data_IF_482715222763
#
_entry.id   IF_482715222763
#
_cell.length_a   1.000
_cell.length_b   1.000
_cell.length_c   1.000
_cell.angle_alpha   90.00
_cell.angle_beta   90.00
_cell.angle_gamma   90.00
#
_symmetry.space_group_name_H-M   'P 1'
#
loop_
_entity.id
_entity.type
_entity.pdbx_description
1 polymer ?
#
# COMPACT_ATOMS: atom_id res chain seq x y z
N UNK A 1 40.42 18.43 -4.01
CA UNK A 1 41.73 18.25 -4.87
C UNK A 1 41.54 19.24 -6.07
N UNK A 2 41.90 20.55 -5.86
CA UNK A 2 42.03 21.02 -7.27
C UNK A 2 41.06 21.25 -8.31
N UNK A 3 39.86 22.27 -8.63
CA UNK A 3 39.87 23.64 -9.49
C UNK A 3 40.62 23.11 -10.81
N UNK A 4 39.58 23.60 -12.10
CA UNK A 4 39.78 24.79 -12.20
C UNK A 4 38.92 25.03 -13.65
N UNK A 5 37.93 25.99 -13.81
CA UNK A 5 37.69 27.67 -14.39
C UNK A 5 38.51 27.65 -15.57
N UNK A 6 37.59 28.47 -16.59
CA UNK A 6 37.95 29.15 -17.61
C UNK A 6 37.09 28.91 -18.88
N UNK A 7 36.98 30.34 -19.70
CA UNK A 7 36.18 30.26 -21.03
C UNK A 7 36.85 31.22 -22.00
N UNK A 8 36.59 31.92 -22.88
CA UNK A 8 35.51 32.17 -23.72
C UNK A 8 36.36 32.38 -25.41
N UNK A 9 35.44 33.28 -25.59
CA UNK A 9 35.19 33.84 -27.18
C UNK A 9 35.81 33.17 -28.30
N UNK A 10 34.77 33.75 -29.37
CA UNK A 10 35.40 34.18 -30.65
C UNK A 10 34.88 35.19 -31.24
N UNK A 11 35.11 36.28 -31.77
CA UNK A 11 34.86 37.35 -32.56
C UNK A 11 34.89 37.38 -34.06
N UNK A 12 34.20 38.15 -34.80
CA UNK A 12 34.47 39.04 -36.24
C UNK A 12 33.44 38.13 -37.34
N UNK A 13 33.44 39.30 -38.79
CA UNK A 13 33.44 40.25 -39.08
C UNK A 13 32.15 40.98 -39.05
N UNK A 14 31.87 42.18 -39.25
CA UNK A 14 32.87 43.55 -39.78
C UNK A 14 32.59 43.59 -40.92
N UNK A 15 32.18 45.02 -41.63
CA UNK A 15 31.96 45.69 -43.24
C UNK A 15 30.56 45.85 -43.81
N UNK A 16 29.84 46.81 -43.66
CA UNK A 16 29.84 47.64 -44.15
C UNK A 16 30.02 48.38 -45.31
N UNK A 17 28.44 48.70 -46.27
CA UNK A 17 28.88 49.72 -47.57
C UNK A 17 27.58 50.87 -47.30
N UNK A 18 27.65 52.02 -47.87
CA UNK A 18 26.61 53.24 -47.92
C UNK A 18 26.61 53.49 -49.04
N UNK A 19 25.59 53.60 -49.99
CA UNK A 19 25.42 54.62 -51.26
C UNK A 19 23.74 54.64 -51.32
N UNK A 20 24.05 56.15 -51.15
CA UNK A 20 22.88 56.77 -51.39
C UNK A 20 22.32 57.00 -52.52
N UNK A 21 21.01 57.65 -52.77
CA UNK A 21 20.47 58.20 -53.51
C UNK A 21 19.59 57.90 -55.22
N UNK A 22 18.42 57.86 -55.52
CA UNK A 22 17.57 58.48 -56.42
C UNK A 22 16.34 58.85 -56.10
N UNK A 23 15.90 60.83 -55.63
CA UNK A 23 14.55 61.12 -56.16
C UNK A 23 14.11 60.50 -57.37
N UNK A 24 13.23 59.99 -57.74
CA UNK A 24 12.51 60.12 -59.29
C UNK A 24 10.79 60.29 -58.43
N UNK A 25 10.41 61.21 -58.76
CA UNK A 25 9.07 61.87 -58.53
C UNK A 25 7.96 61.11 -59.54
N UNK A 26 6.99 60.34 -58.64
CA UNK A 26 5.74 60.06 -59.44
C UNK A 26 4.76 60.49 -58.79
N UNK A 27 4.10 61.53 -59.28
CA UNK A 27 2.91 61.82 -58.97
C UNK A 27 1.56 61.12 -59.39
N UNK A 28 0.86 60.14 -58.31
CA UNK A 28 -0.10 59.45 -58.97
C UNK A 28 -1.16 59.86 -58.06
N UNK A 29 -2.57 59.86 -58.36
CA UNK A 29 -3.45 60.39 -57.78
C UNK A 29 -3.72 59.92 -56.59
N UNK A 30 -4.46 60.95 -55.72
CA UNK A 30 -5.26 59.98 -54.02
C UNK A 30 -6.55 59.76 -55.10
N UNK A 31 -6.44 58.72 -54.81
CA UNK A 31 -7.67 57.72 -54.91
C UNK A 31 -7.19 56.46 -53.51
N UNK A 32 -8.41 56.77 -52.23
CA UNK A 32 -7.77 56.24 -51.21
C UNK A 32 -8.67 54.75 -51.13
N UNK A 33 -8.38 54.03 -51.87
CA UNK A 33 -8.46 52.95 -52.31
C UNK A 33 -7.03 51.53 -51.99
N UNK A 34 -6.77 51.90 -50.36
CA UNK A 34 -5.72 51.55 -49.77
C UNK A 34 -6.70 50.41 -49.81
N UNK A 35 -6.51 48.34 -50.33
CA UNK A 35 -7.28 47.56 -49.43
C UNK A 35 -7.50 47.77 -48.25
N UNK A 36 -8.09 47.47 -47.63
CA UNK A 36 -8.72 47.26 -45.80
C UNK A 36 -7.90 45.72 -46.05
N UNK A 37 -6.81 46.25 -44.52
CA UNK A 37 -6.05 45.20 -44.08
C UNK A 37 -7.09 43.76 -43.87
N UNK A 38 -6.82 42.98 -44.68
CA UNK A 38 -7.30 41.50 -44.72
C UNK A 38 -7.28 41.30 -43.47
N UNK A 39 -8.75 41.11 -42.24
CA UNK A 39 -8.58 40.70 -40.98
C UNK A 39 -8.10 39.23 -40.67
N UNK A 40 -6.94 40.11 -40.06
CA UNK A 40 -6.07 39.01 -39.60
C UNK A 40 -6.97 38.56 -38.19
N UNK A 41 -7.09 36.69 -38.17
CA UNK A 41 -7.47 36.09 -36.97
C UNK A 41 -6.65 36.50 -35.67
N UNK A 42 -7.55 37.14 -34.67
CA UNK A 42 -7.04 37.25 -33.35
C UNK A 42 -6.05 35.63 -33.00
N UNK A 43 -4.79 36.08 -32.38
CA UNK A 43 -3.75 34.81 -32.00
C UNK A 43 -4.20 34.74 -30.70
N UNK A 44 -4.45 32.89 -30.80
CA UNK A 44 -4.61 31.87 -29.78
C UNK A 44 -2.99 31.74 -29.58
N UNK A 45 -1.80 31.72 -29.67
CA UNK A 45 -0.51 31.45 -29.05
C UNK A 45 -0.49 31.94 -27.77
N UNK A 46 -1.06 33.09 -26.97
CA UNK A 46 -1.54 33.55 -25.68
C UNK A 46 -1.98 32.55 -24.90
N UNK A 47 -3.05 31.76 -25.39
CA UNK A 47 -3.47 30.71 -24.17
C UNK A 47 -2.47 29.73 -24.20
N UNK A 48 -3.02 29.44 -22.29
CA UNK A 48 -1.72 28.55 -22.21
C UNK A 48 -1.97 27.27 -22.55
N UNK A 49 -1.28 26.01 -23.22
CA UNK A 49 -1.33 24.81 -23.17
C UNK A 49 -1.40 24.59 -22.01
N UNK A 50 -2.10 23.05 -21.58
CA UNK A 50 -2.71 22.10 -20.55
C UNK A 50 -1.09 21.48 -19.98
N UNK A 51 -0.59 21.92 -18.95
CA UNK A 51 0.44 21.67 -18.18
C UNK A 51 0.26 19.89 -18.32
N UNK A 52 1.30 18.93 -18.26
CA UNK A 52 1.27 17.57 -18.27
C UNK A 52 1.08 17.18 -16.90
N UNK A 53 -0.13 16.10 -16.83
CA UNK A 53 -0.04 15.22 -15.58
C UNK A 53 1.15 15.16 -14.50
N UNK A 54 1.58 15.64 -13.80
CA UNK A 54 2.56 14.90 -12.89
C UNK A 54 1.99 14.16 -11.52
N UNK A 55 2.49 12.77 -11.93
CA UNK A 55 1.53 11.83 -11.31
C UNK A 55 2.52 11.04 -10.15
N UNK A 56 2.92 10.97 -9.58
CA UNK A 56 4.36 9.98 -8.83
C UNK A 56 3.52 9.18 -7.83
N UNK A 57 4.75 8.08 -8.23
CA UNK A 57 3.62 7.26 -7.12
C UNK A 57 3.26 6.72 -5.54
N UNK A 58 2.66 6.32 -5.13
CA UNK A 58 2.23 6.73 -3.83
C UNK A 58 3.74 5.98 -3.14
N UNK A 59 3.60 6.31 -1.95
CA UNK A 59 4.77 5.63 -0.71
C UNK A 59 3.96 4.53 -0.14
N UNK A 60 4.36 3.17 -0.52
CA UNK A 60 3.88 1.94 0.15
C UNK A 60 4.80 1.72 1.36
N UNK A 61 4.11 1.49 2.21
CA UNK A 61 4.97 0.46 3.55
C UNK A 61 4.52 -0.80 4.03
N UNK A 62 5.20 -1.69 3.90
CA UNK A 62 4.99 -2.65 3.99
C UNK A 62 4.58 -3.07 5.35
N UNK A 63 3.36 -4.00 5.56
CA UNK A 63 2.78 -4.22 7.07
C UNK A 63 4.09 -5.25 7.74
N UNK A 64 4.19 -4.71 9.04
CA UNK A 64 4.81 -5.69 10.16
C UNK A 64 3.83 -6.80 10.83
N UNK A 65 3.58 -7.63 10.34
CA UNK A 65 3.39 -9.42 10.76
C UNK A 65 3.65 -10.16 11.91
N UNK A 66 4.22 -9.66 12.85
CA UNK A 66 4.55 -10.12 14.08
C UNK A 66 5.34 -11.83 14.31
N UNK A 67 5.38 -12.55 14.71
CA UNK A 67 5.50 -13.69 15.34
C UNK A 67 4.90 -14.03 16.60
N UNK A 68 4.75 -15.53 16.19
CA UNK A 68 4.57 -16.57 17.48
C UNK A 68 6.34 -16.56 18.47
N UNK A 69 6.39 -16.29 19.29
CA UNK A 69 7.53 -16.45 20.10
C UNK A 69 7.46 -17.79 21.35
N UNK A 70 8.48 -18.58 22.09
CA UNK A 70 8.51 -19.45 22.73
C UNK A 70 8.41 -18.14 24.01
N UNK A 71 7.94 -18.96 25.40
CA UNK A 71 7.85 -18.37 26.35
C UNK A 71 9.47 -18.27 26.91
N UNK A 72 10.11 -17.59 27.96
CA UNK A 72 11.45 -17.30 28.36
C UNK A 72 11.14 -18.19 29.45
N UNK A 73 10.27 -18.33 30.20
CA UNK A 73 9.70 -18.87 31.75
C UNK A 73 9.88 -20.62 30.80
N UNK A 74 9.33 -21.12 29.36
CA UNK A 74 9.39 -22.47 29.13
C UNK A 74 11.08 -23.07 28.61
N UNK A 75 12.11 -21.68 28.05
CA UNK A 75 13.09 -21.86 27.87
C UNK A 75 14.06 -22.18 28.99
N UNK A 76 13.72 -21.50 30.27
CA UNK A 76 14.51 -21.61 31.49
C UNK A 76 14.19 -22.66 31.96
N UNK A 77 13.01 -23.50 32.12
CA UNK A 77 12.84 -25.10 32.43
C UNK A 77 13.27 -25.56 31.77
N UNK A 78 13.25 -26.12 30.28
CA UNK A 78 14.39 -26.55 29.51
C UNK A 78 15.56 -26.42 30.03
N UNK A 79 15.98 -25.29 29.40
CA UNK A 79 17.59 -25.12 30.03
C UNK A 79 18.37 -25.60 31.52
N UNK A 80 17.40 -26.07 31.98
CA UNK A 80 17.60 -25.83 33.80
C UNK A 80 17.75 -27.76 33.57
N UNK A 81 16.77 -28.03 33.57
CA UNK A 81 16.49 -29.33 33.13
C UNK A 81 17.37 -30.62 32.22
N UNK A 82 17.66 -30.10 31.00
CA UNK A 82 18.64 -30.71 30.01
C UNK A 82 20.30 -30.18 31.20
N UNK A 83 20.74 -29.32 31.71
CA UNK A 83 21.68 -28.61 32.16
C UNK A 83 21.89 -29.39 33.83
N UNK A 84 20.84 -30.31 33.95
CA UNK A 84 21.08 -30.70 35.83
C UNK A 84 22.16 -32.18 35.26
N UNK A 85 22.88 -32.20 34.43
CA UNK A 85 23.72 -33.29 34.92
C UNK A 85 23.34 -34.75 35.19
N UNK A 86 24.03 -35.39 35.43
CA UNK A 86 24.02 -36.56 35.89
C UNK A 86 23.79 -36.92 37.46
N UNK A 87 23.97 -36.14 37.75
CA UNK A 87 23.54 -35.93 39.16
C UNK A 87 22.36 -34.71 40.22
N UNK A 88 21.65 -34.18 38.68
CA UNK A 88 20.04 -34.05 39.28
C UNK A 88 20.11 -32.60 39.88
N UNK A 89 20.26 -31.89 39.54
CA UNK A 89 19.85 -30.53 40.69
C UNK A 89 19.73 -29.45 39.70
N UNK A 90 18.16 -29.78 39.18
CA UNK A 90 16.81 -29.19 38.87
C UNK A 90 16.62 -28.22 39.93
N UNK A 91 16.54 -26.50 39.68
CA UNK A 91 15.82 -25.83 40.50
C UNK A 91 14.65 -25.83 41.05
N UNK A 92 14.55 -25.14 42.10
CA UNK A 92 13.33 -25.15 43.32
C UNK A 92 12.25 -24.24 42.77
N UNK A 93 12.86 -23.31 41.51
CA UNK A 93 11.78 -22.81 40.88
C UNK A 93 10.94 -23.49 39.35
N UNK A 94 11.99 -24.10 38.65
CA UNK A 94 11.54 -25.17 37.29
C UNK A 94 10.48 -26.47 38.55
N UNK A 95 10.80 -26.76 39.52
CA UNK A 95 9.86 -27.73 40.33
C UNK A 95 8.87 -27.27 40.35
N UNK A 96 8.67 -25.89 40.94
CA UNK A 96 7.51 -25.48 41.58
C UNK A 96 6.38 -25.42 40.02
N UNK A 97 6.77 -24.34 39.29
CA UNK A 97 6.15 -23.93 38.29
C UNK A 97 5.96 -25.67 37.52
N UNK A 98 6.24 -26.33 37.32
CA UNK A 98 5.85 -27.91 36.88
C UNK A 98 5.53 -28.45 37.50
N UNK A 99 5.14 -27.92 39.16
CA UNK A 99 3.81 -28.43 40.03
C UNK A 99 2.80 -27.94 39.84
N UNK A 100 2.41 -26.88 39.49
CA UNK A 100 1.26 -26.02 39.00
C UNK A 100 0.92 -26.79 37.70
N UNK A 101 1.45 -26.77 36.75
CA UNK A 101 1.27 -27.62 35.50
C UNK A 101 0.60 -29.25 35.78
N UNK A 102 1.52 -29.94 37.28
CA UNK A 102 1.20 -31.03 37.14
C UNK A 102 -0.60 -31.01 38.30
N UNK A 103 -0.60 -29.81 38.73
CA UNK A 103 -1.87 -29.82 39.72
C UNK A 103 -3.25 -29.84 38.75
N UNK A 104 -2.90 -28.55 36.88
CA UNK A 104 -4.18 -28.02 36.39
C UNK A 104 -4.05 -29.55 36.05
N UNK A 105 -2.91 -30.80 35.63
CA UNK A 105 -3.32 -31.48 34.60
C UNK A 105 -4.03 -32.77 35.08
N UNK A 106 -3.89 -32.85 36.28
CA UNK A 106 -4.78 -33.83 36.97
C UNK A 106 -6.13 -33.83 37.05
N UNK A 107 -6.74 -32.19 36.97
CA UNK A 107 -8.47 -32.12 36.90
C UNK A 107 -8.57 -32.56 35.25
N UNK A 108 -7.77 -32.87 34.25
CA UNK A 108 -8.18 -33.21 32.93
C UNK A 108 -8.19 -34.13 32.72
N UNK A 109 -9.71 -34.92 31.81
CA UNK A 109 -9.83 -36.17 31.55
C UNK A 109 -8.50 -37.25 31.47
N UNK A 110 -9.06 -38.27 32.41
CA UNK A 110 -7.91 -39.51 32.15
C UNK A 110 -7.32 -40.17 30.48
N UNK A 111 -8.04 -39.68 29.48
CA UNK A 111 -8.21 -40.12 28.10
C UNK A 111 -7.21 -38.88 27.93
N UNK A 112 -7.01 -37.54 28.45
CA UNK A 112 -6.31 -36.37 28.26
C UNK A 112 -4.62 -37.10 28.85
N UNK A 113 -4.85 -37.30 29.82
CA UNK A 113 -3.44 -37.40 30.98
C UNK A 113 -2.52 -38.44 29.95
N UNK A 114 -3.64 -39.78 29.82
CA UNK A 114 -2.84 -40.94 28.96
C UNK A 114 -2.34 -40.20 27.28
N UNK A 115 -3.20 -39.31 26.62
CA UNK A 115 -2.48 -39.00 25.34
C UNK A 115 -0.81 -38.37 25.78
N UNK A 116 -0.98 -37.21 27.39
CA UNK A 116 0.26 -36.72 27.43
C UNK A 116 1.20 -37.17 27.49
N UNK A 117 0.71 -38.45 28.39
CA UNK A 117 1.95 -39.39 28.79
C UNK A 117 2.33 -40.79 27.56
N UNK A 118 1.99 -40.67 26.73
CA UNK A 118 2.35 -41.22 25.26
C UNK A 118 2.55 -40.25 23.77
N UNK A 119 2.62 -39.30 24.92
CA UNK A 119 3.28 -38.10 23.84
C UNK A 119 4.64 -38.20 23.02
N UNK A 120 4.80 -38.12 21.88
CA UNK A 120 5.95 -37.96 20.75
C UNK A 120 5.82 -37.09 19.85
N UNK A 121 7.26 -36.90 18.93
CA UNK A 121 6.80 -36.08 18.07
C UNK A 121 6.21 -36.26 16.63
N UNK A 122 5.42 -37.39 16.17
CA UNK A 122 3.67 -37.75 15.60
C UNK A 122 2.67 -36.97 15.86
N UNK A 123 2.66 -37.26 17.19
CA UNK A 123 1.57 -37.03 18.40
C UNK A 123 1.47 -35.54 18.38
N UNK A 124 2.82 -34.64 18.88
CA UNK A 124 2.78 -33.47 18.22
C UNK A 124 2.39 -32.81 16.51
N UNK A 125 3.33 -33.32 15.81
CA UNK A 125 2.43 -33.33 14.29
C UNK A 125 1.21 -33.02 13.79
N UNK A 126 0.28 -33.71 14.41
CA UNK A 126 -1.11 -34.29 14.69
C UNK A 126 -1.87 -33.26 15.16
N UNK A 127 -1.30 -33.03 16.42
CA UNK A 127 -2.11 -31.50 16.92
C UNK A 127 -1.29 -30.18 16.49
N UNK A 128 -0.56 -29.64 15.92
CA UNK A 128 -0.10 -28.63 15.52
C UNK A 128 -0.90 -29.00 13.80
N UNK A 129 -1.63 -29.78 13.45
CA UNK A 129 -2.14 -29.61 11.97
C UNK A 129 -3.17 -29.10 11.93
N UNK A 130 -3.28 -28.13 11.47
CA UNK A 130 -4.28 -27.30 11.54
C UNK A 130 -5.67 -27.73 10.27
N UNK A 131 -4.80 -28.68 9.03
CA UNK A 131 -6.16 -29.42 8.57
C UNK A 131 -7.08 -30.49 9.23
N UNK A 132 -6.66 -31.41 9.79
CA UNK A 132 -7.00 -32.03 11.06
C UNK A 132 -7.88 -31.53 11.88
N UNK A 133 -9.12 -31.96 12.22
CA UNK A 133 -9.71 -31.64 13.78
C UNK A 133 -9.13 -32.47 14.96
N UNK A 134 -9.25 -31.46 16.10
CA UNK A 134 -8.68 -32.20 17.05
C UNK A 134 -9.33 -33.01 17.96
N UNK A 135 -9.18 -34.03 18.48
CA UNK A 135 -9.67 -35.29 19.10
C UNK A 135 -10.46 -33.98 20.28
N UNK A 136 -12.21 -34.81 20.32
CA UNK A 136 -12.80 -34.18 21.28
C UNK A 136 -12.40 -33.85 22.44
N UNK A 137 -11.44 -34.67 23.42
CA UNK A 137 -11.29 -34.56 24.61
C UNK A 137 -10.28 -33.27 24.71
N UNK A 138 -8.99 -33.52 23.45
CA UNK A 138 -7.87 -32.32 23.51
C UNK A 138 -8.52 -30.69 22.79
N UNK A 139 -9.53 -30.82 21.77
CA UNK A 139 -10.17 -29.86 21.96
C UNK A 139 -10.86 -28.46 22.73
N UNK A 140 -11.81 -29.94 23.67
CA UNK A 140 -12.25 -29.28 25.35
C UNK A 140 -11.48 -29.10 25.80
N UNK A 141 -10.06 -29.61 25.95
CA UNK A 141 -8.32 -28.88 26.87
C UNK A 141 -8.14 -27.26 26.18
N UNK A 142 -7.86 -27.33 25.37
CA UNK A 142 -7.64 -26.20 24.13
C UNK A 142 -8.34 -24.91 24.86
N UNK A 143 -10.02 -25.19 24.81
CA UNK A 143 -11.03 -24.36 25.15
C UNK A 143 -10.77 -23.80 26.42
N UNK A 144 -10.36 -24.69 27.35
CA UNK A 144 -9.88 -24.39 28.46
C UNK A 144 -8.77 -23.35 28.83
N UNK A 145 -7.90 -23.41 27.71
CA UNK A 145 -6.30 -23.05 28.12
C UNK A 145 -6.71 -21.14 28.13
N UNK A 146 -8.00 -20.67 27.62
CA UNK A 146 -8.00 -19.18 27.59
C UNK A 146 -8.29 -18.74 28.87
N UNK A 147 -8.60 -19.73 29.85
CA UNK A 147 -8.90 -19.43 31.44
C UNK A 147 -7.21 -19.90 31.97
N UNK A 148 -6.63 -20.29 31.98
CA UNK A 148 -5.59 -20.72 32.20
C UNK A 148 -5.02 -19.80 33.83
N UNK A 149 -4.47 -20.26 34.86
CA UNK A 149 -3.57 -19.78 35.80
C UNK A 149 -2.67 -18.80 35.50
N UNK A 150 -2.71 -17.94 35.84
CA UNK A 150 -1.40 -16.58 35.12
C UNK A 150 0.28 -17.76 35.19
N UNK A 151 0.47 -18.61 36.30
CA UNK A 151 1.82 -19.14 36.37
C UNK A 151 1.80 -19.95 35.18
N UNK A 152 0.47 -20.35 34.89
CA UNK A 152 0.49 -22.09 33.06
C UNK A 152 0.84 -20.83 32.26
N UNK A 153 -0.04 -20.18 31.99
CA UNK A 153 -0.11 -19.44 30.79
C UNK A 153 1.37 -18.50 30.41
N UNK A 154 2.32 -17.98 31.51
CA UNK A 154 3.05 -17.72 31.06
C UNK A 154 4.50 -19.20 30.52
N UNK A 155 4.15 -19.81 30.60
CA UNK A 155 4.60 -21.28 30.38
C UNK A 155 4.05 -22.03 28.65
N UNK A 156 3.59 -20.60 28.37
CA UNK A 156 2.97 -21.28 26.64
C UNK A 156 3.45 -19.88 25.73
N UNK A 157 3.46 -20.37 24.65
CA UNK A 157 3.65 -19.48 23.54
C UNK A 157 2.93 -18.19 23.44
N UNK A 158 3.22 -16.89 23.51
CA UNK A 158 2.87 -15.79 22.95
C UNK A 158 2.72 -15.16 21.53
N UNK A 159 1.71 -14.87 21.05
CA UNK A 159 1.26 -13.91 19.78
C UNK A 159 2.29 -12.45 19.89
N UNK A 160 3.32 -11.99 19.27
CA UNK A 160 4.04 -10.85 19.54
C UNK A 160 3.22 -10.28 18.37
N UNK A 161 2.04 -8.93 18.96
CA UNK A 161 1.27 -7.95 18.10
C UNK A 161 2.47 -6.63 18.08
N UNK A 162 2.51 -6.84 16.85
CA UNK A 162 3.31 -5.27 15.71
C UNK A 162 1.93 -3.87 16.28
N UNK A 163 2.55 -3.37 15.99
CA UNK A 163 1.52 -1.82 15.89
C UNK A 163 0.50 -2.19 14.98
N UNK A 164 0.77 -2.20 13.73
CA UNK A 164 -0.07 -2.81 12.81
C UNK A 164 -1.25 -3.73 13.11
N UNK A 165 -0.98 -4.92 13.58
CA UNK A 165 -1.66 -6.18 14.57
C UNK A 165 -3.03 -5.74 15.78
N UNK A 166 -2.23 -4.60 16.47
CA UNK A 166 -2.88 -4.08 17.47
C UNK A 166 -4.10 -3.03 16.75
N UNK A 167 -3.84 -2.13 15.65
CA UNK A 167 -4.63 -1.37 14.67
C UNK A 167 -5.62 -1.94 13.90
N UNK A 168 -5.69 -3.10 13.59
CA UNK A 168 -6.36 -3.52 13.21
C UNK A 168 -7.41 -4.63 14.22
N UNK A 169 -7.06 -5.22 15.42
CA UNK A 169 -7.92 -5.39 16.18
C UNK A 169 -8.79 -4.29 17.06
N UNK A 170 -8.20 -3.05 16.87
CA UNK A 170 -8.80 -1.66 17.19
C UNK A 170 -9.75 -1.05 16.00
N UNK A 171 -9.69 -1.76 14.87
CA UNK A 171 -10.54 -0.72 13.76
C UNK A 171 -11.91 -1.46 13.98
N UNK A 172 -11.84 -2.62 13.77
CA UNK A 172 -13.02 -3.43 13.69
C UNK A 172 -13.73 -3.12 11.90
N UNK A 173 -14.03 -4.64 11.25
CA UNK A 173 -14.45 -4.43 9.89
C UNK A 173 -15.84 -3.10 9.67
N UNK A 174 -15.33 -2.26 8.31
CA UNK A 174 -15.85 -0.70 7.79
C UNK A 174 -15.96 -1.23 6.77
N UNK A 175 -16.97 -1.41 5.89
CA UNK A 175 -17.59 -0.81 4.11
C UNK A 175 -17.46 0.26 3.85
N UNK A 176 -16.50 0.59 3.14
CA UNK A 176 -16.29 2.08 2.46
C UNK A 176 -18.06 2.27 1.63
N UNK A 177 -18.25 3.20 1.10
CA UNK A 177 -19.16 3.51 0.13
C UNK A 177 -18.31 4.85 -0.75
N UNK A 178 -18.95 4.67 -1.85
CA UNK A 178 -18.32 5.40 -3.04
C UNK A 178 -19.49 6.93 -2.88
N UNK A 179 -18.91 7.47 -3.71
CA UNK A 179 -19.32 8.83 -4.16
C UNK A 179 -19.18 8.77 -5.56
N UNK A 180 -20.18 9.20 -6.54
CA UNK A 180 -19.92 9.85 -8.04
C UNK A 180 -19.87 11.13 -8.13
N UNK A 181 -19.18 11.86 -8.75
CA UNK A 181 -19.25 13.18 -9.30
C UNK A 181 -19.83 13.21 -10.58
N UNK A 182 -20.37 14.13 -10.65
CA UNK A 182 -21.53 14.37 -12.03
C UNK A 182 -20.69 15.95 -12.93
N UNK A 183 -20.32 15.91 -14.02
CA UNK A 183 -19.89 16.53 -15.16
C UNK A 183 -20.65 16.88 -15.63
N UNK A 184 -20.94 18.72 -15.66
CA UNK A 184 -22.26 18.88 -16.41
C UNK A 184 -22.28 19.46 -18.14
N UNK A 185 -23.24 19.95 -18.59
CA UNK A 185 -22.93 20.43 -19.73
C UNK A 185 -22.53 21.42 -20.43
N UNK A 186 -22.07 22.13 -21.75
CA UNK A 186 -21.47 22.90 -21.97
C UNK A 186 -22.38 23.71 -22.95
N UNK A 187 -22.78 25.56 -22.51
CA UNK A 187 -23.92 26.38 -23.55
C UNK A 187 -23.21 26.89 -24.31
N UNK A 188 -23.92 26.93 -25.43
CA UNK A 188 -23.68 27.41 -26.73
C UNK A 188 -23.31 28.88 -27.31
N UNK A 189 -22.64 29.62 -27.04
CA UNK A 189 -22.63 31.05 -27.24
C UNK A 189 -23.21 32.08 -29.18
N UNK A 190 -23.74 32.43 -29.29
CA UNK A 190 -24.67 33.33 -30.01
C UNK A 190 -23.64 33.75 -31.43
N UNK A 191 -24.21 33.36 -32.60
CA UNK A 191 -23.61 33.68 -33.96
C UNK A 191 -23.54 35.41 -34.34
N UNK A 192 -22.73 35.55 -34.50
CA UNK A 192 -22.35 36.65 -35.70
C UNK A 192 -21.60 36.57 -36.88
N UNK A 193 -22.62 37.23 -38.16
CA UNK A 193 -22.36 36.69 -39.43
C UNK A 193 -21.12 37.42 -40.46
N UNK A 194 -20.41 37.17 -40.39
CA UNK A 194 -19.29 37.73 -41.32
C UNK A 194 -17.83 37.52 -41.30
N UNK A 195 -17.24 37.75 -42.48
CA UNK A 195 -16.06 37.10 -42.75
C UNK A 195 -14.45 36.90 -41.65
N UNK A 196 -14.45 38.19 -41.17
CA UNK A 196 -13.59 38.66 -39.54
C UNK A 196 -14.11 37.76 -38.63
N UNK A 197 -15.53 37.41 -38.43
CA UNK A 197 -15.76 36.56 -37.58
C UNK A 197 -15.83 35.12 -37.25
N UNK A 198 -15.65 34.51 -38.63
CA UNK A 198 -15.87 33.07 -39.44
C UNK A 198 -13.93 32.84 -39.26
N UNK A 199 -13.29 33.84 -39.57
CA UNK A 199 -11.89 33.07 -39.19
C UNK A 199 -11.81 33.51 -37.63
N UNK A 200 -12.14 34.33 -36.99
CA UNK A 200 -12.31 34.48 -35.36
C UNK A 200 -12.64 33.19 -34.77
N UNK A 201 -13.59 32.80 -35.42
CA UNK A 201 -14.15 31.34 -34.91
C UNK A 201 -13.52 30.21 -35.21
N UNK A 202 -13.22 30.00 -36.28
CA UNK A 202 -12.49 29.34 -36.41
C UNK A 202 -10.84 28.51 -35.63
N UNK A 203 -9.95 29.93 -35.51
CA UNK A 203 -9.15 29.96 -34.80
C UNK A 203 -9.08 29.73 -33.60
N UNK A 204 -10.44 30.36 -32.66
CA UNK A 204 -11.09 29.84 -31.04
C UNK A 204 -11.44 27.98 -31.48
N UNK A 205 -12.09 27.27 -32.35
CA UNK A 205 -12.44 26.10 -32.80
C UNK A 205 -10.97 25.43 -32.72
N UNK A 206 -10.30 25.65 -33.56
CA UNK A 206 -8.70 25.33 -33.11
C UNK A 206 -8.53 25.00 -32.01
N UNK A 207 -8.04 26.32 -31.44
CA UNK A 207 -7.53 26.19 -30.34
C UNK A 207 -8.35 25.41 -28.99
N UNK A 208 -10.14 25.37 -28.89
CA UNK A 208 -10.41 24.28 -27.93
C UNK A 208 -10.22 23.06 -28.56
N UNK A 209 -9.93 22.81 -29.79
CA UNK A 209 -9.94 20.78 -30.42
C UNK A 209 -8.47 20.58 -29.83
N UNK A 210 -7.50 21.60 -30.09
CA UNK A 210 -6.18 21.53 -29.04
C UNK A 210 -6.00 21.17 -27.57
N UNK A 211 -6.75 22.07 -26.82
CA UNK A 211 -6.80 22.16 -25.72
C UNK A 211 -7.81 20.71 -25.42
N UNK A 212 -8.81 20.39 -26.25
CA UNK A 212 -9.58 19.10 -26.00
C UNK A 212 -8.23 18.15 -25.97
N UNK A 213 -7.47 18.03 -27.25
CA UNK A 213 -6.69 16.95 -27.53
C UNK A 213 -5.57 16.68 -26.18
N UNK A 214 -5.32 17.78 -25.70
CA UNK A 214 -4.22 17.63 -24.47
C UNK A 214 -4.98 17.21 -23.59
N UNK A 215 -6.48 17.60 -23.35
CA UNK A 215 -6.99 17.12 -21.85
C UNK A 215 -7.12 15.69 -21.84
N UNK A 216 -7.55 14.90 -23.08
CA UNK A 216 -7.45 13.70 -23.26
C UNK A 216 -6.33 12.78 -23.45
N UNK A 217 -5.70 13.20 -23.62
CA UNK A 217 -3.64 12.87 -23.43
C UNK A 217 -3.63 12.73 -22.29
N UNK A 218 -3.85 13.84 -21.65
CA UNK A 218 -3.75 14.10 -19.91
C UNK A 218 -4.53 12.75 -19.02
N UNK A 219 -6.15 12.98 -19.44
CA UNK A 219 -6.96 11.77 -18.30
C UNK A 219 -6.85 10.17 -19.36
N UNK A 220 -6.47 10.12 -20.24
CA UNK A 220 -5.44 8.43 -20.54
C UNK A 220 -4.22 8.04 -19.99
N UNK A 221 -3.33 9.25 -19.83
CA UNK A 221 -2.12 8.61 -18.98
C UNK A 221 -2.62 8.75 -17.40
N UNK A 222 -3.30 9.41 -17.23
CA UNK A 222 -4.02 9.15 -15.02
C UNK A 222 -5.12 7.87 -15.29
N UNK A 223 -5.87 7.44 -16.16
CA UNK A 223 -6.52 6.66 -16.11
C UNK A 223 -5.31 5.02 -16.47
N UNK A 224 -4.30 4.86 -17.22
CA UNK A 224 -3.37 3.84 -17.51
C UNK A 224 -2.51 4.09 -16.14
N UNK A 225 -2.17 5.10 -15.14
CA UNK A 225 -1.52 4.99 -14.21
C UNK A 225 -2.27 4.34 -13.16
N UNK A 226 -3.25 4.56 -13.08
CA UNK A 226 -4.07 4.22 -12.30
C UNK A 226 -4.85 2.92 -12.54
N UNK A 227 -4.49 2.00 -13.57
CA UNK A 227 -4.77 0.85 -14.18
C UNK A 227 -3.66 -0.05 -13.90
N UNK A 228 -2.43 0.53 -13.80
CA UNK A 228 -0.80 -0.32 -13.35
C UNK A 228 -1.20 -0.42 -11.63
N UNK A 229 -1.43 0.72 -10.63
CA UNK A 229 -1.11 0.79 -9.72
C UNK A 229 -2.35 -0.28 -9.18
N UNK A 230 -3.47 -0.91 -9.56
CA UNK A 230 -4.58 -1.63 -9.24
C UNK A 230 -3.68 -3.19 -9.68
N UNK A 231 -2.75 -3.01 -10.72
CA UNK A 231 -2.23 -4.14 -11.04
C UNK A 231 -1.51 -4.94 -10.04
N UNK A 232 -0.47 -3.40 -9.61
CA UNK A 232 0.69 -3.10 -8.73
C UNK A 232 0.15 -3.71 -7.48
N UNK A 233 -1.02 -3.51 -7.00
CA UNK A 233 -1.53 -3.30 -5.44
C UNK A 233 -1.67 -4.50 -5.39
N UNK A 234 -2.80 -5.68 -6.57
CA UNK A 234 -2.79 -6.88 -6.41
C UNK A 234 -1.21 -7.74 -6.53
N UNK A 235 -0.05 -7.51 -7.48
CA UNK A 235 0.70 -7.91 -7.30
C UNK A 235 1.25 -8.62 -6.17
N UNK A 236 1.77 -7.17 -5.70
CA UNK A 236 2.00 -7.26 -3.85
C UNK A 236 1.38 -7.75 -3.20
N UNK A 237 -0.27 -7.77 -2.63
CA UNK A 237 -0.64 -8.57 -2.69
C UNK A 237 -0.30 -10.01 -2.41
N UNK A 238 -0.47 -10.51 -3.81
CA UNK A 238 0.31 -12.12 -3.84
C UNK A 238 1.63 -12.47 -3.36
N UNK A 239 2.55 -11.44 -3.43
CA UNK A 239 4.04 -11.45 -3.07
C UNK A 239 3.52 -11.40 -1.69
N UNK A 240 3.13 -11.09 -1.18
CA UNK A 240 2.97 -10.50 0.69
C UNK A 240 2.54 -12.17 0.96
N UNK A 241 1.14 -13.01 0.30
CA UNK A 241 0.23 -14.40 0.44
C UNK A 241 1.93 -15.62 0.81
N UNK A 242 2.18 -15.44 -0.34
CA UNK A 242 3.51 -16.09 -0.33
C UNK A 242 4.80 -16.24 0.97
N UNK A 243 4.94 -14.65 0.64
CA UNK A 243 5.93 -14.28 2.21
C UNK A 243 5.13 -15.01 3.79
N UNK A 244 3.80 -14.61 3.62
CA UNK A 244 3.15 -15.49 4.83
C UNK A 244 2.93 -16.43 5.23
N UNK A 245 2.84 -17.30 3.67
CA UNK A 245 3.19 -18.98 3.84
C UNK A 245 4.30 -19.42 4.26
N UNK A 246 5.95 -18.87 3.94
CA UNK A 246 7.17 -18.80 4.68
C UNK A 246 6.60 -18.77 5.90
N UNK A 247 6.45 -17.85 6.27
CA UNK A 247 6.30 -17.07 8.02
C UNK A 247 5.53 -18.61 8.71
N UNK A 248 4.35 -18.89 8.16
CA UNK A 248 3.77 -19.71 8.78
C UNK A 248 3.98 -21.10 8.87
N UNK A 249 5.03 -21.25 8.05
CA UNK A 249 6.07 -22.64 8.06
C UNK A 249 6.96 -22.59 9.02
N UNK A 250 7.71 -21.42 9.15
CA UNK A 250 8.65 -20.98 10.07
C UNK A 250 8.40 -21.07 11.64
N UNK A 251 7.46 -20.38 11.45
CA UNK A 251 6.48 -20.63 13.02
C UNK A 251 6.21 -21.62 13.65
N UNK A 252 5.53 -22.18 12.79
CA UNK A 252 5.11 -23.87 13.01
C UNK A 252 6.33 -24.77 13.11
N UNK A 253 7.53 -24.42 12.33
CA UNK A 253 8.54 -25.65 13.04
C UNK A 253 9.66 -25.17 14.11
N UNK A 254 9.09 -24.01 14.26
CA UNK A 254 10.19 -23.31 15.50
C UNK A 254 9.55 -23.68 16.68
N UNK A 255 8.06 -23.51 16.89
CA UNK A 255 7.05 -24.09 17.97
C UNK A 255 7.35 -25.60 18.00
N UNK A 256 7.16 -26.45 16.78
CA UNK A 256 7.99 -28.00 17.16
C UNK A 256 9.24 -28.06 17.13
N UNK A 257 10.27 -27.74 17.44
CA UNK A 257 11.35 -27.55 17.63
C UNK A 257 11.35 -27.24 19.39
N UNK A 258 10.80 -26.15 20.17
CA UNK A 258 10.55 -26.04 21.27
C UNK A 258 9.65 -27.17 21.93
N UNK A 259 8.57 -28.09 21.33
CA UNK A 259 8.06 -28.62 22.34
C UNK A 259 8.87 -30.12 22.34
N UNK A 260 9.98 -30.42 21.12
CA UNK A 260 10.74 -31.62 21.01
C UNK A 260 12.05 -31.53 22.11
N UNK A 261 12.05 -29.93 22.47
CA UNK A 261 13.23 -29.68 23.18
C UNK A 261 12.68 -30.16 25.00
N UNK A 262 10.96 -29.88 24.89
CA UNK A 262 10.56 -29.97 26.47
C UNK A 262 10.33 -31.80 26.28
N UNK A 263 10.19 -31.88 25.21
CA UNK A 263 10.19 -33.91 25.09
C UNK A 263 11.63 -34.71 26.05
N UNK A 264 12.38 -33.85 25.25
CA UNK A 264 14.00 -33.90 25.35
C UNK A 264 14.24 -33.73 26.95
N UNK A 265 14.16 -33.05 27.60
CA UNK A 265 14.04 -32.40 28.92
C UNK A 265 12.98 -33.92 29.64
N UNK A 266 12.19 -34.55 29.44
CA UNK A 266 11.41 -34.95 29.85
C UNK A 266 11.92 -36.35 30.16
N UNK A 267 12.68 -36.74 28.98
CA UNK A 267 13.55 -37.68 28.93
C UNK A 267 14.54 -37.72 29.87
N UNK A 268 15.54 -36.46 29.82
CA UNK A 268 16.51 -36.31 30.99
C UNK A 268 15.98 -36.61 31.88
N UNK A 269 15.18 -35.76 32.30
CA UNK A 269 14.51 -35.91 33.71
C UNK A 269 14.18 -37.27 34.18
N UNK A 270 13.82 -37.97 33.50
CA UNK A 270 13.17 -39.74 33.99
C UNK A 270 14.74 -40.43 33.70
N UNK A 271 15.89 -39.71 33.47
CA UNK A 271 17.08 -40.56 33.38
C UNK A 271 18.11 -40.34 34.59
N UNK A 272 17.72 -39.24 34.91
CA UNK A 272 18.61 -38.85 36.10
C UNK A 272 17.32 -39.16 37.45
N UNK A 273 16.03 -40.10 37.60
CA UNK A 273 15.58 -40.23 38.42
C UNK A 273 13.92 -39.74 38.96
N UNK A 274 14.21 -38.21 38.47
CA UNK A 274 13.01 -37.49 38.11
C UNK A 274 11.66 -37.49 37.69
N UNK A 275 11.15 -38.89 37.77
CA UNK A 275 10.26 -39.18 36.97
C UNK A 275 8.90 -38.50 37.41
N UNK A 276 8.42 -37.81 38.43
CA UNK A 276 6.95 -36.66 38.51
C UNK A 276 7.63 -35.84 37.42
N UNK A 277 8.49 -35.08 37.34
CA UNK A 277 8.81 -33.53 36.61
C UNK A 277 8.88 -34.48 35.36
N UNK A 278 8.74 -35.33 34.86
CA UNK A 278 8.86 -35.70 33.45
C UNK A 278 7.32 -36.10 32.92
N UNK A 279 6.89 -36.46 33.96
CA UNK A 279 5.33 -36.23 34.11
C UNK A 279 4.65 -35.01 33.30
N UNK A 280 5.40 -34.23 34.17
CA UNK A 280 4.62 -32.59 34.28
C UNK A 280 5.43 -32.07 33.07
N UNK A 281 6.35 -32.15 32.71
CA UNK A 281 7.15 -31.66 31.30
C UNK A 281 6.01 -32.16 30.16
N UNK A 282 6.08 -33.71 30.17
CA UNK A 282 4.67 -34.43 28.77
C UNK A 282 3.56 -33.67 29.05
N UNK A 283 3.21 -33.26 30.53
CA UNK A 283 1.91 -32.26 30.21
C UNK A 283 1.88 -30.81 29.73
N UNK A 284 3.31 -30.32 30.14
CA UNK A 284 3.31 -29.06 29.29
C UNK A 284 3.33 -29.10 27.90
N UNK A 285 4.02 -30.13 27.84
CA UNK A 285 4.59 -30.06 25.70
C UNK A 285 2.71 -30.70 25.65
N UNK A 286 1.81 -31.28 25.98
CA UNK A 286 0.57 -31.21 25.04
C UNK A 286 -0.31 -29.60 25.46
N UNK A 287 -0.02 -29.77 26.47
CA UNK A 287 -0.91 -27.97 26.64
C UNK A 287 -0.03 -27.00 25.65
N UNK A 288 1.26 -26.90 26.02
CA UNK A 288 1.68 -26.06 24.93
C UNK A 288 1.60 -26.31 23.28
N UNK A 289 1.26 -27.61 22.83
CA UNK A 289 0.98 -28.03 21.25
C UNK A 289 -0.47 -27.25 21.47
N UNK A 290 -1.49 -27.69 21.71
CA UNK A 290 -2.77 -27.08 21.98
C UNK A 290 -2.49 -25.81 22.11
N UNK A 291 -1.93 -25.04 22.54
CA UNK A 291 -1.92 -23.26 22.87
C UNK A 291 -1.35 -23.10 21.65
N UNK A 292 -0.09 -23.34 21.05
CA UNK A 292 1.04 -22.77 19.95
C UNK A 292 -0.18 -23.65 18.48
N UNK A 293 -1.35 -24.15 18.68
CA UNK A 293 -1.99 -24.65 17.27
C UNK A 293 -2.83 -23.46 17.58
N UNK A 294 -3.56 -22.69 18.88
CA UNK A 294 -4.27 -22.06 18.44
C UNK A 294 -3.83 -20.19 18.28
N UNK A 295 -2.78 -20.40 19.22
CA UNK A 295 -1.99 -18.78 18.60
C UNK A 295 -1.68 -18.85 16.79
N UNK A 296 -0.91 -20.61 16.42
CA UNK A 296 -0.83 -20.43 14.64
C UNK A 296 -2.15 -19.82 14.16
N UNK A 297 -3.17 -20.13 14.41
CA UNK A 297 -4.75 -20.32 14.08
C UNK A 297 -5.22 -18.58 14.40
N UNK A 298 -5.24 -18.13 15.59
CA UNK A 298 -5.50 -16.80 15.62
C UNK A 298 -4.08 -16.00 14.65
N UNK A 299 -3.17 -15.61 15.01
CA UNK A 299 -2.21 -15.03 14.36
C UNK A 299 -1.97 -15.30 12.58
N UNK A 300 -2.27 -16.58 12.40
CA UNK A 300 -2.54 -16.13 10.87
C UNK A 300 -3.88 -15.72 10.29
N UNK A 301 -4.85 -15.55 10.51
CA UNK A 301 -6.14 -15.25 10.26
C UNK A 301 -5.78 -13.28 10.53
N UNK A 302 -4.89 -12.89 11.87
CA UNK A 302 -4.88 -11.64 11.88
C UNK A 302 -4.28 -11.21 10.94
N UNK A 303 -3.09 -11.95 10.55
CA UNK A 303 -1.89 -11.65 9.45
C UNK A 303 -2.79 -11.17 8.18
N UNK A 304 -3.68 -12.42 7.82
CA UNK A 304 -4.26 -12.42 6.09
C UNK A 304 -5.23 -10.99 6.28
N UNK A 305 -5.85 -10.94 7.46
CA UNK A 305 -6.76 -9.78 7.11
C UNK A 305 -6.14 -8.53 6.89
N UNK A 306 -5.14 -8.52 7.76
CA UNK A 306 -4.04 -7.30 7.65
C UNK A 306 -3.38 -7.08 6.21
N UNK A 307 -3.09 -7.80 5.50
CA UNK A 307 -3.09 -7.87 4.40
C UNK A 307 -4.20 -7.71 3.28
N UNK A 308 -5.13 -8.36 3.21
CA UNK A 308 -6.73 -7.77 2.47
C UNK A 308 -6.57 -6.45 3.19
N UNK A 309 -6.56 -6.06 4.27
CA UNK A 309 -6.86 -4.16 4.42
C UNK A 309 -5.77 -3.26 3.42
N UNK A 310 -4.54 -3.81 3.77
CA UNK A 310 -3.37 -2.78 3.54
C UNK A 310 -3.76 -3.16 1.66
N UNK A 311 -4.34 -4.08 0.80
CA UNK A 311 -4.71 -4.31 0.14
C UNK A 311 -5.35 -3.13 -0.79
N UNK A 312 -6.65 -3.10 -0.37
CA UNK A 312 -7.95 -1.87 -0.26
C UNK A 312 -7.40 -0.67 0.16
N UNK A 313 -6.65 -0.38 1.02
CA UNK A 313 -6.26 0.83 1.22
C UNK A 313 -5.09 1.81 0.21
N UNK A 314 -4.88 0.61 -0.25
CA UNK A 314 -3.58 0.45 -1.36
C UNK A 314 -4.22 1.52 -2.74
N UNK A 315 -5.23 0.47 -2.80
CA UNK A 315 -6.62 0.61 -4.43
C UNK A 315 -7.08 1.90 -4.14
N UNK A 316 -7.87 2.17 -2.67
CA UNK A 316 -8.50 2.98 -2.57
C UNK A 316 -7.49 4.05 -2.87
N UNK A 317 -6.42 4.58 -2.08
CA UNK A 317 -5.32 5.47 -2.26
C UNK A 317 -4.97 5.44 -3.83
N UNK A 318 -4.70 4.72 -4.57
CA UNK A 318 -5.03 4.94 -6.50
C UNK A 318 -6.28 5.89 -6.98
N UNK A 319 -7.60 5.30 -6.50
CA UNK A 319 -8.67 5.72 -6.85
C UNK A 319 -8.44 7.59 -5.88
N UNK A 320 -8.18 7.71 -4.62
CA UNK A 320 -8.09 9.00 -4.56
C UNK A 320 -6.56 10.15 -5.46
N UNK A 321 -5.74 9.74 -5.85
CA UNK A 321 -4.81 10.01 -6.46
C UNK A 321 -5.73 10.14 -8.08
N UNK A 322 -6.37 9.34 -8.55
CA UNK A 322 -6.96 9.36 -9.61
C UNK A 322 -7.77 10.43 -9.83
N UNK A 323 -8.81 10.68 -8.76
CA UNK A 323 -10.09 11.43 -9.01
C UNK A 323 -9.64 13.28 -8.99
N UNK A 324 -8.49 13.35 -7.27
CA UNK A 324 -7.45 14.41 -7.53
C UNK A 324 -6.91 15.06 -8.76
N UNK A 325 -6.57 13.91 -9.50
CA UNK A 325 -5.65 14.14 -11.02
C UNK A 325 -6.92 14.71 -12.03
N UNK A 326 -8.10 13.64 -12.18
CA UNK A 326 -8.76 14.43 -12.96
C UNK A 326 -9.38 15.57 -12.63
N UNK A 327 -9.93 16.01 -11.44
CA UNK A 327 -10.29 17.20 -10.70
C UNK A 327 -9.29 18.30 -11.34
N UNK A 328 -7.93 17.93 -11.32
CA UNK A 328 -6.99 18.77 -11.66
C UNK A 328 -7.08 19.38 -13.02
N UNK A 329 -6.85 18.18 -13.93
CA UNK A 329 -6.89 18.57 -15.42
C UNK A 329 -8.40 18.88 -15.92
N UNK A 330 -9.17 18.81 -14.97
CA UNK A 330 -10.80 19.60 -15.47
C UNK A 330 -10.60 20.68 -15.15
N UNK A 331 -10.00 21.42 -14.02
CA UNK A 331 -9.77 23.27 -13.45
C UNK A 331 -8.66 23.57 -14.63
N UNK A 332 -7.84 23.33 -15.01
CA UNK A 332 -6.60 23.50 -16.15
C UNK A 332 -7.39 23.60 -16.97
N UNK A 333 -8.06 23.29 -17.48
CA UNK A 333 -8.92 22.72 -18.79
C UNK A 333 -9.64 24.14 -18.90
N UNK A 334 -10.46 24.08 -18.01
CA UNK A 334 -11.76 25.35 -18.36
C UNK A 334 -10.93 26.53 -17.74
N UNK A 335 -9.62 26.71 -17.12
CA UNK A 335 -8.91 27.50 -16.79
C UNK A 335 -8.08 28.57 -18.08
N UNK A 336 -7.59 27.54 -18.84
CA UNK A 336 -8.00 27.65 -20.67
C UNK A 336 -8.62 28.46 -21.71
N UNK A 337 -9.58 27.62 -21.12
CA UNK A 337 -10.93 27.64 -21.95
C UNK A 337 -11.39 29.18 -21.77
N UNK A 338 -11.67 29.48 -20.16
CA UNK A 338 -12.27 30.81 -20.11
C UNK A 338 -11.18 31.77 -20.69
N UNK A 339 -9.67 31.75 -20.69
CA UNK A 339 -8.85 32.45 -21.75
C UNK A 339 -9.29 32.55 -23.07
N UNK A 340 -9.30 31.55 -23.94
CA UNK A 340 -9.82 31.42 -24.98
C UNK A 340 -10.96 32.32 -25.43
N UNK A 341 -12.30 32.18 -24.58
CA UNK A 341 -13.56 32.57 -24.05
C UNK A 341 -13.05 34.13 -24.05
N UNK A 342 -12.17 34.86 -23.64
CA UNK A 342 -12.10 35.92 -23.77
C UNK A 342 -11.28 36.79 -24.75
N UNK A 343 -10.24 36.00 -25.33
CA UNK A 343 -9.79 36.38 -26.42
C UNK A 343 -10.95 36.03 -28.16
N UNK A 344 -11.88 35.65 -27.64
CA UNK A 344 -12.82 34.89 -28.44
C UNK A 344 -13.73 36.30 -28.46
N UNK A 345 -13.95 36.83 -27.59
CA UNK A 345 -14.90 38.10 -27.28
C UNK A 345 -14.48 39.57 -27.52
N UNK A 346 -13.13 39.18 -27.45
CA UNK A 346 -12.64 40.29 -27.91
C UNK A 346 -12.25 40.95 -29.84
N UNK A 347 -11.76 39.54 -29.91
CA UNK A 347 -11.84 39.29 -31.22
C UNK A 347 -13.11 39.73 -32.12
N UNK A 348 -14.07 39.05 -31.53
CA UNK A 348 -15.65 39.33 -32.24
C UNK A 348 -15.84 40.85 -32.26
N UNK A 349 -15.84 41.90 -30.91
CA UNK A 349 -16.33 42.69 -30.64
C UNK A 349 -14.99 43.54 -31.96
N UNK A 350 -14.07 43.25 -32.28
CA UNK A 350 -12.98 44.36 -32.94
C UNK A 350 -13.39 44.02 -34.36
N UNK A 351 -14.06 42.90 -35.11
CA UNK A 351 -14.54 42.58 -36.06
C UNK A 351 -15.84 43.18 -36.19
N UNK A 352 -16.46 43.70 -35.30
CA UNK A 352 -18.10 44.46 -35.53
C UNK A 352 -17.19 46.45 -35.36
N UNK A 353 -16.23 46.44 -35.08
CA UNK A 353 -15.89 47.81 -35.09
C UNK A 353 -15.63 48.35 -36.69
N UNK A 354 -14.91 47.54 -37.07
CA UNK A 354 -14.44 47.46 -39.00
C UNK A 354 -15.75 47.65 -39.47
N UNK A 355 -17.13 46.62 -39.21
CA UNK A 355 -17.96 46.74 -40.14
C UNK A 355 -18.58 48.64 -39.76
N UNK A 356 -18.66 49.35 -39.39
CA UNK A 356 -19.16 50.39 -38.72
C UNK A 356 -18.59 51.49 -39.24
N UNK A 357 -17.57 51.98 -39.94
CA UNK A 357 -16.83 52.99 -40.09
C UNK A 357 -16.98 53.12 -41.79
N UNK A 358 -18.17 53.05 -42.44
CA UNK A 358 -18.73 54.01 -43.66
C UNK A 358 -19.86 54.85 -43.69
#
# INVERSE_FOLDING_TARGET
MKTTFIQPVRRALFLSTLVAGSFLLSNCSSDDDAPEPEPTAPDFEEVADLPPVEDEDPQITEPETGSIEASEETENIVTDVLNAGDTGSISDATKESLREVGEFSQQLPASVQEKAANLDEAAIDAILNQDEELDADLAAVRDQLEDLPEEISKLLPEINFTADLEALKAMGTKTSGNKTNDFGDLDPVSQVTGSCGELTRAAYDDKIADLTAQMETNLSTIEANYTRRLGEADARYDDRLETQEEHYATNKSDIKATLTDILAAAEKATSIGETALATQLKQLTLLYALDARAALEEWNVLVLELLDNRMEAEKATALEIKETKEDQVAADFETSKDQADEILNEGLANCHNQGSGN
#
